data_IF_649531435339
#
_entry.id   IF_649531435339
#
_cell.length_a   1.000
_cell.length_b   1.000
_cell.length_c   1.000
_cell.angle_alpha   90.00
_cell.angle_beta   90.00
_cell.angle_gamma   90.00
#
_symmetry.space_group_name_H-M   'P 1'
#
loop_
_entity.id
_entity.type
_entity.pdbx_description
1 polymer ?
#
# COMPACT_ATOMS: atom_id res chain seq x y z
N UNK A 1 -7.41 90.96 -53.97
CA UNK A 1 -7.98 89.11 -53.00
C UNK A 1 -6.67 88.79 -52.62
N UNK A 2 -6.40 89.99 -52.35
CA UNK A 2 -6.21 89.70 -49.97
C UNK A 2 -5.38 88.27 -49.89
N UNK A 3 -3.72 88.69 -49.20
CA UNK A 3 -3.49 87.62 -48.49
C UNK A 3 -3.88 86.61 -47.82
N UNK A 4 -5.44 87.11 -47.66
CA UNK A 4 -5.86 86.27 -46.32
C UNK A 4 -6.84 85.09 -46.45
N UNK A 5 -6.98 85.08 -47.50
CA UNK A 5 -7.72 83.58 -47.99
C UNK A 5 -7.04 82.17 -47.65
N UNK A 6 -5.21 82.36 -47.94
CA UNK A 6 -4.80 81.09 -47.29
C UNK A 6 -4.54 81.06 -46.56
N UNK A 7 -4.62 81.94 -45.12
CA UNK A 7 -4.05 81.89 -43.91
C UNK A 7 -5.29 81.10 -43.35
N UNK A 8 -6.85 81.31 -43.81
CA UNK A 8 -7.57 80.90 -43.19
C UNK A 8 -7.94 79.36 -43.61
N UNK A 9 -7.32 78.98 -44.63
CA UNK A 9 -7.32 77.36 -45.53
C UNK A 9 -6.92 76.69 -44.94
N UNK A 10 -5.06 77.09 -43.71
CA UNK A 10 -4.35 76.65 -43.63
C UNK A 10 -4.55 76.17 -41.76
N UNK A 11 -5.19 77.20 -41.12
CA UNK A 11 -6.40 77.34 -39.77
C UNK A 11 -7.38 76.08 -39.47
N UNK A 12 -7.95 75.96 -41.00
CA UNK A 12 -8.92 75.36 -40.77
C UNK A 12 -8.60 73.49 -41.11
N UNK A 13 -7.34 73.42 -41.39
CA UNK A 13 -6.83 72.18 -41.83
C UNK A 13 -5.87 71.50 -40.47
N UNK A 14 -5.69 72.14 -39.40
CA UNK A 14 -4.97 71.98 -38.18
C UNK A 14 -6.13 71.73 -37.34
N UNK A 15 -7.45 72.36 -37.58
CA UNK A 15 -8.10 71.30 -36.08
C UNK A 15 -9.16 70.18 -36.77
N UNK A 16 -8.61 69.04 -37.18
CA UNK A 16 -9.14 67.90 -37.04
C UNK A 16 -9.24 67.54 -35.37
N UNK A 17 -10.23 66.72 -35.28
CA UNK A 17 -10.31 66.86 -33.65
C UNK A 17 -9.78 66.02 -33.27
N UNK A 18 -8.32 65.98 -32.82
CA UNK A 18 -7.46 64.77 -31.83
C UNK A 18 -8.92 63.82 -31.34
N UNK A 19 -8.93 63.11 -32.45
CA UNK A 19 -9.24 61.46 -31.83
C UNK A 19 -8.19 61.08 -30.88
N UNK A 20 -8.41 61.38 -29.44
CA UNK A 20 -7.58 61.12 -28.42
C UNK A 20 -8.18 59.64 -28.70
N UNK A 21 -7.58 57.91 -29.77
CA UNK A 21 -8.02 57.01 -29.59
C UNK A 21 -7.33 56.73 -28.46
N UNK A 22 -7.99 56.16 -27.67
CA UNK A 22 -7.74 55.87 -25.99
C UNK A 22 -6.38 54.71 -26.12
N UNK A 23 -5.68 55.12 -25.14
CA UNK A 23 -4.52 54.23 -25.81
C UNK A 23 -4.17 53.47 -24.73
N UNK A 24 -4.58 52.28 -24.78
CA UNK A 24 -4.33 51.10 -23.57
C UNK A 24 -2.83 50.90 -22.55
N UNK A 25 -2.71 51.40 -21.39
CA UNK A 25 -1.65 51.16 -20.75
C UNK A 25 -0.40 50.43 -21.45
N UNK A 26 0.44 50.53 -21.91
CA UNK A 26 1.55 49.99 -22.01
C UNK A 26 1.62 49.27 -23.32
N UNK A 27 0.30 49.42 -24.51
CA UNK A 27 -0.18 48.66 -25.50
C UNK A 27 -0.48 47.24 -25.62
N UNK A 28 -1.08 47.36 -23.78
CA UNK A 28 -1.59 45.62 -23.31
C UNK A 28 -0.18 44.83 -23.53
N UNK A 29 0.95 45.60 -23.28
CA UNK A 29 2.24 44.59 -23.49
C UNK A 29 2.83 43.77 -24.54
N UNK A 30 2.27 43.95 -25.53
CA UNK A 30 2.08 43.11 -26.61
C UNK A 30 0.91 41.45 -26.45
N UNK A 31 0.36 41.29 -25.21
CA UNK A 31 -0.17 40.18 -24.77
C UNK A 31 -1.36 40.16 -24.42
N UNK A 32 -2.37 41.30 -25.54
CA UNK A 32 -3.78 41.50 -25.37
C UNK A 32 -3.81 42.44 -26.69
N UNK A 33 -4.81 42.64 -26.91
CA UNK A 33 -6.01 43.42 -27.89
C UNK A 33 -6.83 44.55 -26.80
N UNK A 34 -6.15 46.01 -27.38
CA UNK A 34 -6.96 47.09 -26.68
C UNK A 34 -8.62 47.35 -27.02
N UNK A 35 -9.38 47.26 -26.30
CA UNK A 35 -10.86 47.08 -26.34
C UNK A 35 -11.61 48.76 -25.96
N UNK A 36 -12.31 48.68 -25.99
CA UNK A 36 -13.78 49.48 -25.70
C UNK A 36 -12.89 50.41 -24.23
N UNK A 37 -13.22 51.81 -24.00
CA UNK A 37 -12.63 52.18 -22.60
C UNK A 37 -11.34 51.74 -22.58
N UNK A 38 -10.83 51.52 -23.00
CA UNK A 38 -8.78 51.71 -23.11
C UNK A 38 -8.91 50.60 -21.88
N UNK A 39 -9.47 49.27 -21.85
CA UNK A 39 -9.42 48.38 -21.05
C UNK A 39 -8.94 46.84 -22.07
N UNK A 40 -7.60 46.34 -21.96
CA UNK A 40 -6.82 45.22 -22.28
C UNK A 40 -7.83 44.38 -22.43
N UNK A 41 -8.34 43.37 -23.44
CA UNK A 41 -8.33 41.89 -23.53
C UNK A 41 -7.01 41.14 -23.47
N UNK A 42 -6.74 40.50 -22.34
CA UNK A 42 -5.63 39.92 -22.32
C UNK A 42 -5.62 38.42 -23.62
N UNK A 43 -4.64 38.26 -23.93
CA UNK A 43 -4.50 36.83 -24.42
C UNK A 43 -4.20 35.64 -23.07
N UNK A 44 -4.46 34.56 -23.13
CA UNK A 44 -4.66 33.26 -22.54
C UNK A 44 -3.55 33.43 -21.56
N UNK A 45 -3.44 33.19 -20.11
CA UNK A 45 -2.50 32.82 -19.27
C UNK A 45 -1.62 34.60 -18.91
N UNK A 46 -2.40 35.82 -19.19
CA UNK A 46 -2.03 36.94 -19.55
C UNK A 46 -2.70 37.45 -18.64
N UNK A 47 -2.77 38.99 -17.71
CA UNK A 47 -3.72 39.20 -16.73
C UNK A 47 -3.27 40.90 -15.92
N UNK A 48 -3.87 41.59 -15.57
CA UNK A 48 -3.61 42.79 -15.20
C UNK A 48 -4.30 43.67 -16.16
N UNK A 49 -3.98 45.20 -15.91
CA UNK A 49 -4.43 46.14 -16.57
C UNK A 49 -3.88 46.45 -18.09
N UNK A 50 -2.57 45.72 -17.79
CA UNK A 50 -1.79 46.14 -19.00
C UNK A 50 -1.28 44.75 -19.84
N UNK A 51 -2.30 43.52 -19.35
CA UNK A 51 -1.54 41.98 -19.51
C UNK A 51 -0.09 41.89 -19.66
N UNK A 52 0.84 42.73 -18.52
CA UNK A 52 2.00 42.43 -18.31
C UNK A 52 2.42 41.42 -17.09
N UNK A 53 1.22 40.82 -16.39
CA UNK A 53 1.21 39.74 -15.63
C UNK A 53 0.80 38.64 -16.15
N UNK A 54 1.97 37.66 -15.31
CA UNK A 54 1.15 36.02 -15.64
C UNK A 54 0.49 35.62 -14.54
N UNK A 55 -0.73 34.76 -15.40
CA UNK A 55 -1.93 34.25 -14.67
C UNK A 55 -0.86 32.79 -14.40
N UNK A 56 -1.36 32.63 -13.30
CA UNK A 56 -0.76 31.76 -12.24
C UNK A 56 -1.74 30.25 -12.14
N UNK A 57 -1.37 29.33 -11.72
CA UNK A 57 -2.41 28.09 -11.90
C UNK A 57 -3.19 28.36 -11.06
N UNK A 58 -4.52 28.19 -11.06
CA UNK A 58 -5.81 27.55 -10.68
C UNK A 58 -5.80 26.22 -9.98
N UNK A 59 -6.11 25.74 -8.95
CA UNK A 59 -6.03 24.96 -8.37
C UNK A 59 -7.54 24.51 -7.37
N UNK A 60 -7.52 23.78 -6.85
CA UNK A 60 -8.95 23.28 -5.81
C UNK A 60 -8.33 24.23 -4.90
N UNK A 61 -9.36 24.92 -4.14
CA UNK A 61 -8.70 25.54 -3.20
C UNK A 61 -8.33 24.84 -1.92
N UNK A 62 -7.88 24.78 -0.59
CA UNK A 62 -7.19 24.24 0.58
C UNK A 62 -8.28 24.76 1.34
N UNK A 63 -8.71 25.72 1.35
CA UNK A 63 -10.00 26.32 2.39
C UNK A 63 -10.50 27.74 1.05
N UNK A 64 -11.55 27.77 1.77
CA UNK A 64 -12.58 28.98 0.72
C UNK A 64 -13.85 29.34 1.61
N UNK A 65 -14.07 30.33 1.71
CA UNK A 65 -15.62 30.73 2.22
C UNK A 65 -16.92 29.50 1.20
N UNK A 66 -17.72 28.94 2.42
CA UNK A 66 -18.39 28.04 2.15
C UNK A 66 -19.06 28.46 1.46
N UNK A 67 -20.24 28.30 0.70
CA UNK A 67 -21.46 29.35 -0.20
C UNK A 67 -22.68 28.80 0.20
N UNK A 68 -23.04 27.25 0.46
CA UNK A 68 -23.99 26.25 0.77
C UNK A 68 -23.48 25.32 1.41
N UNK A 69 -24.46 24.51 1.83
CA UNK A 69 -24.34 22.95 2.11
C UNK A 69 -23.46 22.61 1.13
N UNK A 70 -22.52 21.45 1.72
CA UNK A 70 -21.42 20.87 0.89
C UNK A 70 -20.79 21.53 -0.79
N UNK A 71 -21.03 22.89 -0.14
CA UNK A 71 -20.22 23.71 -1.43
C UNK A 71 -19.16 24.58 -0.77
N UNK A 72 -17.83 23.93 -1.14
CA UNK A 72 -16.51 24.08 -0.69
C UNK A 72 -15.72 24.14 -2.31
N UNK A 73 -14.19 24.58 -1.62
CA UNK A 73 -13.29 24.11 -2.44
C UNK A 73 -12.97 24.28 -4.14
N UNK A 74 -13.43 25.94 -4.21
CA UNK A 74 -14.01 26.14 -5.74
C UNK A 74 -12.37 26.87 -6.09
N UNK A 75 -11.77 27.03 -7.56
CA UNK A 75 -10.52 26.91 -8.14
C UNK A 75 -10.07 28.22 -7.35
N UNK A 76 -8.97 28.36 -6.86
CA UNK A 76 -8.60 29.20 -6.21
C UNK A 76 -6.76 29.72 -6.90
N UNK A 77 -6.17 30.51 -7.28
CA UNK A 77 -5.15 30.74 -7.32
C UNK A 77 -4.03 30.44 -6.83
N UNK A 78 -3.20 29.70 -7.31
CA UNK A 78 -2.67 29.01 -6.19
C UNK A 78 -2.89 28.47 -5.16
N UNK A 79 -4.21 27.42 -5.01
CA UNK A 79 -5.04 26.82 -4.19
C UNK A 79 -5.55 27.58 -3.03
N UNK A 80 -5.04 28.77 -3.02
CA UNK A 80 -5.06 29.08 -1.89
C UNK A 80 -3.52 29.41 -0.25
N UNK A 81 -2.73 28.67 -0.85
CA UNK A 81 -1.77 28.23 -0.56
C UNK A 81 -0.70 28.30 -0.88
N UNK A 82 -0.68 29.49 -1.49
CA UNK A 82 0.84 30.29 -2.38
C UNK A 82 0.24 31.53 -2.43
N UNK A 83 1.94 32.16 -2.95
CA UNK A 83 1.38 33.78 -3.64
C UNK A 83 2.08 33.33 -5.21
N UNK A 84 1.49 33.89 -6.11
CA UNK A 84 1.78 33.83 -7.48
C UNK A 84 2.44 34.77 -8.37
N UNK A 85 3.58 34.45 -8.18
CA UNK A 85 4.74 35.69 -8.96
C UNK A 85 3.93 36.03 -10.33
N UNK A 86 4.17 37.09 -10.81
CA UNK A 86 3.30 37.59 -12.11
C UNK A 86 4.57 37.77 -13.39
N UNK A 87 5.68 37.64 -12.76
CA UNK A 87 6.68 37.64 -13.90
C UNK A 87 6.67 36.39 -14.65
N UNK A 88 6.54 35.03 -13.96
CA UNK A 88 7.10 33.83 -14.22
C UNK A 88 5.67 33.11 -14.60
N UNK A 89 4.45 33.46 -13.67
CA UNK A 89 3.40 32.72 -13.93
C UNK A 89 3.22 31.37 -12.55
N UNK A 90 4.33 31.57 -11.95
CA UNK A 90 4.82 30.07 -11.08
C UNK A 90 4.45 30.85 -9.33
N UNK A 91 4.04 29.67 -9.08
CA UNK A 91 3.18 29.82 -7.27
C UNK A 91 4.30 29.26 -6.85
N UNK A 92 4.34 30.12 -5.29
CA UNK A 92 5.65 29.99 -4.33
C UNK A 92 4.72 29.39 -3.47
N UNK A 93 4.83 28.50 -2.86
CA UNK A 93 3.77 27.55 -2.06
C UNK A 93 3.88 27.64 -0.46
N UNK A 94 3.04 27.98 0.14
CA UNK A 94 3.26 27.81 1.77
C UNK A 94 3.66 26.91 2.29
N UNK A 95 4.56 26.61 3.39
CA UNK A 95 4.99 25.28 3.77
C UNK A 95 4.45 24.72 3.98
N UNK A 96 4.76 23.08 3.92
CA UNK A 96 3.86 21.99 3.33
C UNK A 96 2.87 21.92 2.50
N UNK A 97 3.12 22.78 1.63
CA UNK A 97 2.20 22.68 -0.16
C UNK A 97 3.64 22.65 -0.97
N UNK A 98 2.99 21.76 -1.82
CA UNK A 98 4.22 22.02 -3.39
C UNK A 98 3.42 21.07 -4.83
N UNK A 99 3.47 21.27 -5.50
CA UNK A 99 3.35 21.43 -6.61
C UNK A 99 2.70 22.24 -7.49
N UNK A 100 2.34 22.26 -8.82
CA UNK A 100 2.22 23.28 -10.13
C UNK A 100 0.46 23.87 -8.95
N UNK A 101 0.60 25.37 -8.98
CA UNK A 101 -0.58 25.78 -7.84
C UNK A 101 -0.66 25.25 -6.32
N UNK A 102 0.37 24.59 -6.06
CA UNK A 102 0.24 24.12 -4.64
C UNK A 102 -0.82 23.22 -4.17
N UNK A 103 -0.85 22.37 -4.75
CA UNK A 103 -2.13 21.66 -5.16
C UNK A 103 -2.24 20.51 -3.94
N UNK A 104 -0.66 19.94 -3.45
CA UNK A 104 -1.10 18.94 -2.80
C UNK A 104 0.15 19.37 -1.45
N UNK A 105 -0.22 18.34 -0.76
CA UNK A 105 0.51 18.48 0.88
C UNK A 105 2.01 17.86 0.38
N UNK A 106 2.73 18.12 1.27
CA UNK A 106 4.02 17.77 1.20
C UNK A 106 4.41 16.70 1.72
N UNK A 107 4.62 15.01 1.67
CA UNK A 107 4.92 14.01 3.18
C UNK A 107 6.04 14.57 3.67
N UNK A 108 5.65 14.73 5.30
CA UNK A 108 6.63 14.80 6.31
C UNK A 108 7.87 14.23 6.04
N UNK A 109 8.77 15.25 5.58
CA UNK A 109 10.29 14.96 5.29
C UNK A 109 11.19 14.59 4.76
N UNK A 110 9.77 14.30 2.91
CA UNK A 110 9.78 13.97 1.83
C UNK A 110 10.26 11.81 2.25
N UNK A 111 9.24 11.37 3.10
CA UNK A 111 9.74 10.09 3.81
C UNK A 111 10.96 9.86 4.13
N UNK A 112 11.74 10.76 4.79
CA UNK A 112 13.08 10.46 5.12
C UNK A 112 13.66 9.94 3.99
N UNK A 113 13.91 9.59 2.54
CA UNK A 113 14.52 9.02 1.30
C UNK A 113 14.38 7.46 1.83
N UNK A 114 13.08 6.89 2.54
CA UNK A 114 12.94 5.80 2.67
C UNK A 114 11.59 5.30 2.79
N UNK A 115 11.03 5.99 1.92
CA UNK A 115 9.58 5.20 1.32
C UNK A 115 9.08 6.03 0.04
N UNK A 116 8.00 6.08 -0.49
CA UNK A 116 7.58 6.36 -1.02
C UNK A 116 6.26 7.55 -0.69
N UNK A 117 6.17 8.98 -1.61
CA UNK A 117 5.01 9.84 -1.15
C UNK A 117 3.66 9.42 -2.15
N UNK A 118 2.72 9.12 -1.51
CA UNK A 118 1.61 8.15 -2.23
C UNK A 118 0.05 9.32 -1.88
N UNK A 119 -0.96 9.43 -2.81
CA UNK A 119 -2.26 10.07 -2.27
C UNK A 119 -2.60 9.17 -1.08
N UNK A 120 -3.77 9.73 -0.72
CA UNK A 120 -5.01 9.24 0.09
C UNK A 120 -5.94 8.19 -0.55
N UNK A 121 -5.69 8.54 -1.78
CA UNK A 121 -6.75 7.11 -3.04
C UNK A 121 -5.93 6.27 -3.00
N UNK A 122 -4.40 6.45 -3.49
CA UNK A 122 -3.45 5.15 -3.86
C UNK A 122 -3.45 4.24 -2.55
N UNK A 123 -3.11 4.77 -1.24
CA UNK A 123 -3.23 4.38 -0.11
C UNK A 123 -4.52 3.55 0.29
N UNK A 124 -5.76 4.19 0.24
CA UNK A 124 -6.91 4.00 0.20
C UNK A 124 -7.30 2.18 -0.40
N UNK A 125 -6.91 2.20 -1.32
CA UNK A 125 -6.55 1.21 -2.96
C UNK A 125 -5.83 0.05 -2.61
N UNK A 126 -4.93 0.45 -1.76
CA UNK A 126 -3.29 -0.48 -2.17
C UNK A 126 -3.09 -1.55 -0.81
N UNK A 127 -3.01 -2.98 -1.82
CA UNK A 127 -3.57 -4.49 -1.34
C UNK A 127 -2.18 -5.05 -1.14
N UNK A 128 -0.91 -4.14 -1.71
CA UNK A 128 0.12 -5.05 -2.02
C UNK A 128 1.23 -4.59 -0.59
N UNK A 129 0.89 -3.75 -0.29
CA UNK A 129 1.72 -2.88 1.34
C UNK A 129 0.89 -3.67 2.54
N UNK A 130 1.15 -4.70 2.89
CA UNK A 130 0.44 -5.38 4.26
C UNK A 130 0.35 -4.51 5.43
N UNK A 131 1.35 -3.40 5.42
CA UNK A 131 1.16 -2.38 6.23
C UNK A 131 0.28 -1.19 6.15
N UNK A 132 0.13 -0.99 5.45
CA UNK A 132 -1.36 0.20 4.74
C UNK A 132 -2.60 -0.18 4.99
N UNK A 133 -2.15 -1.61 4.66
CA UNK A 133 -3.87 -2.22 4.72
C UNK A 133 -5.06 -1.88 4.07
N UNK A 134 -4.67 -1.42 2.91
CA UNK A 134 -5.83 -1.03 1.66
C UNK A 134 -7.22 -1.95 0.99
N UNK A 135 -7.84 -1.91 0.58
CA UNK A 135 -8.70 -2.79 0.02
C UNK A 135 -8.85 -2.37 -1.33
N UNK A 136 -8.74 -3.34 -2.02
CA UNK A 136 -8.84 -2.65 -3.15
C UNK A 136 -10.58 -2.35 -4.11
N UNK A 137 -11.36 -2.65 -3.82
CA UNK A 137 -12.32 -1.96 -3.64
C UNK A 137 -12.78 -0.85 -2.79
N UNK A 138 -12.18 -0.37 -2.02
CA UNK A 138 -12.47 0.91 -1.33
C UNK A 138 -11.74 1.62 -2.25
N UNK A 139 -12.50 3.06 -2.87
CA UNK A 139 -12.42 4.00 -3.67
C UNK A 139 -12.46 4.99 -2.64
N UNK A 140 -11.60 6.21 -2.46
CA UNK A 140 -11.36 7.04 -2.09
C UNK A 140 -12.38 8.23 -3.09
N UNK A 141 -13.13 9.24 -2.93
CA UNK A 141 -13.57 9.88 -3.84
C UNK A 141 -13.91 11.24 -3.27
N UNK A 142 -13.51 11.94 -1.88
CA UNK A 142 -13.68 13.41 -1.68
C UNK A 142 -12.57 14.47 -2.38
N UNK A 143 -12.88 15.38 -1.98
CA UNK A 143 -12.34 16.61 -1.96
C UNK A 143 -10.42 16.29 -2.37
N UNK A 144 -10.35 15.77 -1.90
CA UNK A 144 -8.74 15.62 -1.09
C UNK A 144 -8.58 14.17 -1.62
N UNK A 145 -8.64 13.67 -2.67
CA UNK A 145 -8.19 12.28 -3.02
C UNK A 145 -6.96 12.76 -3.61
N UNK A 146 -6.56 13.59 -4.24
CA UNK A 146 -5.49 13.92 -5.09
C UNK A 146 -4.46 15.05 -4.29
N UNK A 147 -5.08 15.25 -3.19
CA UNK A 147 -4.47 16.48 -2.40
C UNK A 147 -3.12 15.67 -0.95
N UNK A 148 -4.02 15.04 -0.60
CA UNK A 148 -3.32 14.31 0.56
C UNK A 148 -2.22 13.61 0.79
N UNK A 149 -1.04 13.08 0.76
CA UNK A 149 -0.32 12.33 0.61
C UNK A 149 0.52 12.04 2.02
N UNK A 150 1.12 10.89 2.45
CA UNK A 150 1.67 10.18 2.93
C UNK A 150 2.69 9.26 2.76
N UNK A 151 3.54 8.67 3.99
CA UNK A 151 4.65 8.00 3.22
C UNK A 151 4.18 6.49 3.37
N UNK A 152 4.26 5.60 2.78
CA UNK A 152 4.66 4.28 2.41
C UNK A 152 5.86 3.75 2.33
N UNK A 153 6.60 3.58 4.07
CA UNK A 153 7.77 3.17 3.95
C UNK A 153 8.27 2.00 3.43
N UNK A 154 9.73 2.42 3.16
CA UNK A 154 10.29 0.84 2.80
C UNK A 154 10.55 0.08 3.81
N UNK A 155 10.87 -1.20 3.44
CA UNK A 155 10.88 -2.74 4.19
C UNK A 155 11.68 -2.13 5.22
N UNK A 156 11.84 -2.59 6.59
CA UNK A 156 12.52 -2.02 7.57
C UNK A 156 12.27 -0.20 8.13
N UNK A 157 11.92 0.07 7.67
CA UNK A 157 11.39 1.65 8.37
C UNK A 157 10.44 1.83 8.51
N UNK A 158 10.13 2.40 9.63
CA UNK A 158 8.55 2.91 9.89
C UNK A 158 8.36 4.41 10.54
N UNK A 159 7.42 4.72 11.49
CA UNK A 159 7.10 6.23 11.67
C UNK A 159 6.57 7.09 10.37
N UNK A 160 5.69 8.36 10.39
CA UNK A 160 5.05 8.90 9.97
C UNK A 160 5.61 9.66 8.54
N UNK A 161 6.80 9.06 8.88
CA UNK A 161 8.16 10.38 8.04
C UNK A 161 9.16 9.00 7.45
N UNK A 162 8.95 7.74 7.77
CA UNK A 162 9.97 6.97 7.71
C UNK A 162 11.28 7.08 8.15
N UNK A 163 11.91 7.71 9.05
CA UNK A 163 12.72 8.13 9.69
C UNK A 163 13.37 7.01 10.70
N UNK A 164 12.37 6.47 11.17
CA UNK A 164 12.34 5.05 12.08
C UNK A 164 12.61 3.61 11.59
N UNK A 165 14.01 3.27 12.01
CA UNK A 165 14.03 1.76 12.08
C UNK A 165 13.22 0.55 12.45
N UNK A 166 12.63 0.30 11.81
CA UNK A 166 11.42 -1.24 11.92
C UNK A 166 12.61 -1.81 13.48
N UNK A 167 12.79 -2.48 14.49
CA UNK A 167 13.25 -3.27 15.67
C UNK A 167 12.41 -4.63 15.29
N UNK A 168 13.41 -5.94 15.85
CA UNK A 168 12.58 -7.08 15.99
C UNK A 168 11.35 -7.50 16.48
N UNK A 169 10.46 -8.15 16.21
CA UNK A 169 9.61 -8.36 16.76
C UNK A 169 9.37 -10.15 16.96
N UNK A 170 8.66 -10.01 18.36
CA UNK A 170 8.34 -11.49 18.70
C UNK A 170 7.72 -11.85 20.03
N UNK A 171 7.64 -12.87 20.41
CA UNK A 171 6.42 -13.77 21.61
C UNK A 171 7.22 -13.00 22.75
N UNK A 172 6.51 -12.36 23.79
CA UNK A 172 6.79 -12.68 24.83
C UNK A 172 6.69 -13.57 25.66
N UNK A 173 7.89 -14.46 25.84
CA UNK A 173 7.98 -15.53 26.82
C UNK A 173 7.01 -15.87 27.88
N UNK A 174 6.73 -14.18 28.88
CA UNK A 174 5.44 -14.78 29.68
C UNK A 174 4.59 -14.87 29.99
N UNK A 175 3.69 -14.68 28.79
CA UNK A 175 2.58 -14.54 28.21
C UNK A 175 1.89 -16.09 27.93
N UNK A 176 1.33 -17.00 28.63
CA UNK A 176 0.86 -18.49 29.16
C UNK A 176 -0.36 -18.19 27.57
N UNK A 177 -0.48 -20.04 27.12
CA UNK A 177 -1.21 -20.80 26.53
C UNK A 177 -1.57 -19.98 24.75
N UNK A 178 -0.11 -19.45 24.37
CA UNK A 178 -0.41 -19.13 22.55
C UNK A 178 -0.08 -19.83 22.38
N UNK A 179 -0.94 -19.95 20.93
CA UNK A 179 0.17 -21.02 19.95
C UNK A 179 0.48 -20.33 18.79
N UNK A 180 1.33 -20.74 17.77
CA UNK A 180 1.78 -20.75 16.73
C UNK A 180 1.29 -20.48 15.65
N UNK A 181 1.63 -19.76 14.45
CA UNK A 181 0.41 -19.58 13.33
C UNK A 181 0.51 -20.32 12.76
N UNK A 182 -0.32 -21.69 11.68
CA UNK A 182 -0.51 -22.55 11.13
C UNK A 182 -1.42 -22.05 9.79
N UNK A 183 -0.41 -22.17 8.83
CA UNK A 183 -1.40 -21.64 7.51
C UNK A 183 -1.29 -23.25 6.79
N UNK A 184 -2.82 -23.55 5.97
CA UNK A 184 -2.57 -24.30 5.10
C UNK A 184 -2.54 -23.73 3.81
N UNK A 185 -1.72 -24.68 2.79
CA UNK A 185 -1.68 -24.29 1.57
C UNK A 185 -2.03 -25.75 1.07
N UNK A 186 -3.32 -25.32 -0.12
CA UNK A 186 -4.04 -26.74 -0.79
C UNK A 186 -4.08 -26.46 -2.00
N UNK A 187 -3.85 -27.23 -2.97
CA UNK A 187 -3.80 -27.46 -4.61
C UNK A 187 -4.58 -28.61 -4.90
N UNK A 188 -5.64 -28.10 -5.77
CA UNK A 188 -6.97 -29.22 -6.27
C UNK A 188 -6.74 -29.93 -7.70
N UNK A 189 -5.39 -29.67 -7.73
CA UNK A 189 -4.79 -30.49 -9.53
C UNK A 189 -3.52 -31.04 -9.08
N UNK A 190 -2.93 -32.20 -9.63
CA UNK A 190 -1.42 -32.62 -9.80
C UNK A 190 -0.90 -32.41 -10.52
N UNK A 191 0.32 -32.22 -10.26
CA UNK A 191 1.75 -31.79 -11.13
C UNK A 191 1.45 -30.16 -11.40
N UNK A 192 2.53 -29.64 -12.19
CA UNK A 192 2.73 -28.12 -12.74
C UNK A 192 3.49 -27.73 -12.04
N UNK A 193 3.73 -26.41 -12.18
CA UNK A 193 4.61 -25.40 -11.31
C UNK A 193 3.59 -23.99 -10.53
N UNK A 194 4.29 -23.75 -9.56
CA UNK A 194 4.11 -22.62 -8.83
C UNK A 194 5.23 -22.11 -7.86
N UNK A 195 4.84 -20.47 -7.43
CA UNK A 195 5.19 -20.15 -6.32
C UNK A 195 4.62 -19.60 -5.51
N UNK A 196 5.47 -19.42 -4.72
CA UNK A 196 4.79 -18.60 -2.92
C UNK A 196 5.50 -17.37 -2.49
N UNK A 197 4.57 -16.33 -2.10
CA UNK A 197 4.89 -15.09 -1.88
C UNK A 197 4.81 -15.20 -0.08
N UNK A 198 5.91 -14.63 0.59
CA UNK A 198 5.87 -14.64 1.84
C UNK A 198 6.11 -12.54 2.29
N UNK A 199 5.32 -12.37 2.81
CA UNK A 199 4.85 -10.97 3.32
C UNK A 199 5.51 -10.96 4.71
N UNK A 200 6.63 -10.21 5.20
CA UNK A 200 7.22 -10.11 6.22
C UNK A 200 6.22 -9.17 7.22
N UNK A 201 6.38 -9.13 9.04
CA UNK A 201 6.14 -8.31 9.70
C UNK A 201 6.98 -6.93 9.35
N UNK A 202 7.87 -6.78 8.74
CA UNK A 202 9.04 -5.66 8.56
C UNK A 202 8.56 -5.11 7.20
N UNK A 203 7.76 -5.11 6.20
CA UNK A 203 7.24 -4.87 5.02
C UNK A 203 7.89 -5.44 3.97
N UNK A 204 8.87 -6.45 3.90
CA UNK A 204 9.20 -7.22 2.87
C UNK A 204 8.42 -8.08 2.16
N UNK A 205 8.53 -8.14 0.62
CA UNK A 205 7.80 -9.55 -0.19
C UNK A 205 9.00 -10.35 -0.34
N UNK A 206 8.65 -11.42 -0.19
CA UNK A 206 9.56 -12.56 -0.68
C UNK A 206 8.72 -13.56 -1.34
N UNK A 207 9.19 -13.90 -2.91
CA UNK A 207 8.66 -15.06 -3.96
C UNK A 207 9.96 -15.87 -3.82
N UNK A 208 9.17 -17.18 -3.81
CA UNK A 208 10.00 -18.37 -4.05
C UNK A 208 10.46 -18.34 -5.21
N UNK A 209 11.76 -19.46 -5.28
CA UNK A 209 12.05 -19.92 -6.66
C UNK A 209 10.56 -20.44 -7.03
N UNK A 210 10.60 -20.94 -8.48
CA UNK A 210 9.54 -21.91 -9.03
C UNK A 210 9.43 -23.56 -8.03
N UNK A 211 8.37 -23.55 -7.59
CA UNK A 211 8.09 -25.02 -6.79
C UNK A 211 7.36 -26.09 -8.13
N UNK A 212 7.81 -27.02 -8.47
CA UNK A 212 6.99 -27.90 -8.71
C UNK A 212 6.43 -29.10 -8.37
N UNK A 213 5.37 -28.96 -8.26
CA UNK A 213 4.43 -29.81 -7.54
C UNK A 213 4.34 -31.64 -7.70
N UNK A 214 3.80 -32.53 -6.88
CA UNK A 214 3.75 -33.69 -7.13
C UNK A 214 3.00 -34.14 -7.65
N UNK A 215 2.84 -35.53 -8.54
CA UNK A 215 1.80 -36.00 -9.31
C UNK A 215 2.14 -35.88 -10.70
N UNK A 216 1.63 -36.77 -11.71
CA UNK A 216 1.83 -37.17 -12.95
C UNK A 216 0.22 -37.39 -13.43
N UNK A 217 -0.70 -36.75 -13.77
CA UNK A 217 -2.02 -36.94 -14.40
C UNK A 217 -3.36 -35.73 -13.96
N UNK A 218 -4.41 -36.88 -13.75
CA UNK A 218 -5.30 -35.81 -13.08
C UNK A 218 -5.92 -36.79 -12.21
N UNK A 219 -4.93 -37.16 -10.74
CA UNK A 219 -4.96 -38.03 -10.00
C UNK A 219 -4.57 -37.37 -8.81
N UNK A 220 -4.29 -38.03 -7.66
CA UNK A 220 -3.34 -37.64 -6.65
C UNK A 220 -3.07 -38.75 -5.92
N UNK A 221 -1.82 -39.14 -5.36
CA UNK A 221 -1.37 -40.04 -4.88
C UNK A 221 -0.95 -39.65 -3.52
N UNK A 222 -0.92 -40.51 -2.36
CA UNK A 222 -0.64 -39.89 -0.81
C UNK A 222 1.04 -39.66 -1.16
N UNK A 223 2.01 -39.84 -1.90
CA UNK A 223 3.20 -40.10 -2.21
C UNK A 223 3.24 -38.61 -2.72
N UNK A 224 2.67 -38.13 -3.26
CA UNK A 224 2.36 -36.29 -3.96
C UNK A 224 2.21 -35.52 -2.87
N UNK A 225 1.84 -35.69 -1.89
CA UNK A 225 1.53 -35.05 -0.45
C UNK A 225 2.66 -34.63 0.05
N UNK A 226 3.50 -35.92 0.34
CA UNK A 226 4.81 -35.84 0.92
C UNK A 226 6.24 -35.01 0.03
N UNK A 227 6.01 -35.25 -1.36
CA UNK A 227 6.97 -34.65 -2.12
C UNK A 227 6.31 -33.19 -2.74
N UNK A 228 5.02 -32.86 -2.57
CA UNK A 228 4.58 -31.39 -2.77
C UNK A 228 5.16 -30.48 -1.38
N UNK A 229 5.00 -30.60 0.01
CA UNK A 229 4.87 -30.21 1.33
C UNK A 229 6.75 -30.72 1.20
N UNK A 230 7.75 -31.22 0.95
CA UNK A 230 8.69 -31.48 0.81
C UNK A 230 9.77 -29.94 -0.15
N UNK A 231 8.70 -29.85 -1.06
CA UNK A 231 9.57 -29.38 -2.18
C UNK A 231 9.21 -27.66 -1.38
N UNK A 232 7.98 -27.52 -0.96
CA UNK A 232 7.35 -26.18 -0.15
C UNK A 232 8.35 -25.74 0.81
N UNK A 233 8.50 -26.80 1.41
CA UNK A 233 9.74 -26.46 3.09
C UNK A 233 11.01 -25.67 2.15
N UNK A 234 11.34 -26.51 1.20
CA UNK A 234 12.58 -26.30 0.73
C UNK A 234 13.01 -24.93 0.01
N UNK A 235 11.33 -25.02 -0.44
CA UNK A 235 10.89 -23.36 -1.66
C UNK A 235 11.11 -22.47 0.05
N UNK A 236 10.52 -22.56 0.98
CA UNK A 236 10.33 -21.35 1.88
C UNK A 236 11.70 -21.00 2.63
N UNK A 237 12.42 -22.28 2.73
CA UNK A 237 13.78 -21.89 3.74
C UNK A 237 14.74 -21.44 3.07
N UNK A 238 14.90 -21.77 1.62
CA UNK A 238 15.24 -21.20 0.61
C UNK A 238 15.55 -19.20 0.21
N UNK A 239 14.29 -18.79 0.88
CA UNK A 239 14.16 -17.38 1.14
C UNK A 239 15.20 -17.02 1.82
N UNK A 240 16.00 -15.38 1.10
CA UNK A 240 16.68 -14.60 1.47
C UNK A 240 16.75 -14.39 3.09
N UNK A 241 17.65 -13.93 3.35
CA UNK A 241 17.86 -13.20 4.72
C UNK A 241 17.29 -14.33 5.87
N UNK A 242 17.31 -15.64 5.75
CA UNK A 242 16.85 -16.47 6.55
C UNK A 242 15.47 -16.38 7.08
N UNK A 243 14.19 -15.17 6.68
CA UNK A 243 13.36 -15.23 7.26
C UNK A 243 12.23 -16.27 7.24
N UNK A 244 12.55 -17.20 6.80
CA UNK A 244 11.85 -18.92 6.92
C UNK A 244 12.80 -19.90 7.17
N UNK A 245 13.51 -19.77 7.83
CA UNK A 245 14.83 -20.97 7.71
C UNK A 245 14.33 -21.84 8.68
N UNK A 246 13.10 -21.69 9.83
CA UNK A 246 12.68 -22.26 10.92
C UNK A 246 11.56 -23.26 10.58
N UNK A 247 10.99 -22.81 9.47
CA UNK A 247 9.84 -23.38 9.30
C UNK A 247 9.77 -24.41 8.60
N UNK A 248 8.18 -25.04 9.28
CA UNK A 248 8.15 -26.49 9.11
C UNK A 248 6.56 -26.59 7.95
N UNK A 249 6.72 -27.72 7.34
CA UNK A 249 5.33 -28.29 6.69
C UNK A 249 5.24 -29.36 6.21
N UNK A 250 4.10 -29.59 6.82
CA UNK A 250 3.85 -31.39 7.04
C UNK A 250 2.60 -31.39 6.09
N UNK A 251 2.60 -32.75 5.81
CA UNK A 251 1.43 -32.91 4.96
C UNK A 251 0.36 -33.84 5.83
N UNK A 252 -0.86 -33.13 5.71
CA UNK A 252 -1.86 -33.65 5.91
C UNK A 252 -3.15 -33.96 5.54
N UNK A 253 -3.93 -35.08 5.79
CA UNK A 253 -5.55 -35.40 5.56
C UNK A 253 -6.77 -34.12 5.03
N UNK A 254 -6.51 -33.63 6.53
CA UNK A 254 -7.47 -32.67 6.31
C UNK A 254 -7.16 -31.55 7.84
N UNK A 255 -7.77 -30.60 7.56
CA UNK A 255 -7.71 -29.12 8.74
C UNK A 255 -8.77 -28.74 9.00
N UNK A 256 -9.02 -27.67 9.44
CA UNK A 256 -10.22 -26.97 10.01
C UNK A 256 -9.76 -25.53 9.91
N UNK A 257 -10.47 -24.98 8.69
CA UNK A 257 -9.88 -23.51 8.30
C UNK A 257 -10.85 -22.70 9.06
N UNK A 258 -10.01 -21.38 9.71
CA UNK A 258 -10.13 -20.41 10.17
C UNK A 258 -10.11 -19.11 10.10
N UNK A 259 -11.11 -17.98 10.05
CA UNK A 259 -11.16 -16.55 9.19
C UNK A 259 -11.59 -15.96 10.68
N UNK A 260 -10.21 -15.18 11.12
CA UNK A 260 -10.22 -14.18 12.25
C UNK A 260 -11.74 -13.22 11.88
N UNK A 261 -11.85 -12.56 12.59
CA UNK A 261 -12.88 -11.16 12.74
C UNK A 261 -12.35 -10.19 12.08
N UNK A 262 -10.96 -10.04 13.39
CA UNK A 262 -10.09 -8.74 13.19
C UNK A 262 -8.23 -9.39 12.96
N UNK A 263 -7.92 -8.87 12.00
CA UNK A 263 -6.43 -9.69 11.49
C UNK A 263 -5.33 -9.01 12.41
N UNK A 264 -6.25 -7.41 13.23
CA UNK A 264 -5.37 -6.87 14.08
C UNK A 264 -5.71 -7.43 15.82
N UNK A 265 -6.36 -8.12 15.70
CA UNK A 265 -6.91 -8.56 17.37
C UNK A 265 -5.47 -10.45 17.29
N UNK A 266 -5.07 -9.91 18.50
CA UNK A 266 -3.70 -11.17 18.74
C UNK A 266 -4.32 -11.80 19.72
N UNK A 267 -5.48 -11.66 20.32
CA UNK A 267 -6.53 -12.55 21.33
C UNK A 267 -7.31 -13.35 20.46
N UNK A 268 -8.05 -13.19 19.00
CA UNK A 268 -7.89 -13.84 18.24
C UNK A 268 -9.61 -14.65 18.25
N UNK A 269 -10.29 -13.87 18.06
CA UNK A 269 -11.79 -14.06 17.94
C UNK A 269 -11.88 -14.48 16.61
N UNK A 270 -12.75 -15.50 16.02
CA UNK A 270 -13.25 -15.74 14.39
C UNK A 270 -13.95 -16.75 14.40
N UNK A 271 -14.30 -17.13 13.26
CA UNK A 271 -15.33 -18.45 12.94
C UNK A 271 -14.52 -19.40 12.41
N UNK A 272 -14.99 -20.42 12.65
CA UNK A 272 -14.10 -22.27 12.02
C UNK A 272 -15.36 -21.86 10.63
N UNK A 273 -14.46 -22.38 9.75
CA UNK A 273 -15.04 -22.67 8.38
C UNK A 273 -15.24 -24.14 7.74
N UNK A 274 -15.82 -24.68 7.25
CA UNK A 274 -16.06 -26.04 6.72
C UNK A 274 -14.47 -26.54 7.26
N UNK A 275 -14.97 -28.00 7.53
CA UNK A 275 -13.49 -29.23 7.00
C UNK A 275 -12.61 -29.20 5.23
N UNK A 276 -11.63 -29.19 5.51
CA UNK A 276 -11.19 -28.82 4.47
C UNK A 276 -10.27 -30.23 4.18
N UNK A 277 -10.59 -31.45 3.82
CA UNK A 277 -10.41 -32.51 3.35
C UNK A 277 -9.84 -32.98 1.69
N UNK A 278 -8.78 -33.95 1.68
CA UNK A 278 -7.72 -34.14 0.75
C UNK A 278 -8.42 -34.44 -0.62
N UNK A 279 -9.98 -36.04 -0.09
CA UNK A 279 -10.54 -37.04 -0.31
C UNK A 279 -11.91 -36.29 -0.96
N UNK A 280 -12.12 -35.13 -0.46
CA UNK A 280 -13.44 -34.74 -0.40
C UNK A 280 -14.75 -35.60 0.27
N UNK A 281 -14.52 -36.41 1.16
CA UNK A 281 -15.27 -37.50 1.50
C UNK A 281 -15.53 -36.82 2.80
N UNK A 282 -16.74 -37.52 3.38
CA UNK A 282 -16.82 -36.79 4.91
C UNK A 282 -16.04 -37.98 5.79
N UNK A 283 -16.48 -37.61 7.05
CA UNK A 283 -14.96 -38.22 8.42
C UNK A 283 -15.13 -39.59 7.97
N UNK A 284 -16.36 -40.40 7.48
CA UNK A 284 -16.73 -41.83 7.73
C UNK A 284 -15.94 -42.78 6.30
N UNK A 285 -15.84 -41.91 5.32
CA UNK A 285 -15.34 -43.05 4.37
C UNK A 285 -13.97 -42.36 3.62
N UNK A 286 -12.84 -43.18 3.57
CA UNK A 286 -12.06 -42.66 2.56
C UNK A 286 -12.16 -42.90 1.21
N UNK A 287 -12.08 -41.21 0.68
CA UNK A 287 -12.53 -40.87 -0.47
C UNK A 287 -11.00 -41.18 -1.52
N UNK A 288 -11.10 -40.81 -2.85
CA UNK A 288 -10.21 -40.76 -3.91
C UNK A 288 -9.81 -39.28 -3.33
N UNK A 289 -8.25 -39.37 -3.46
CA UNK A 289 -7.32 -37.58 -3.04
C UNK A 289 -7.32 -37.21 -4.04
N UNK A 290 -7.75 -36.24 -3.69
CA UNK A 290 -8.26 -35.09 -5.08
C UNK A 290 -7.37 -33.56 -4.85
N UNK A 291 -7.07 -33.65 -3.64
CA UNK A 291 -6.16 -32.75 -3.54
C UNK A 291 -4.59 -32.83 -2.41
N UNK A 292 -3.76 -31.74 -2.86
CA UNK A 292 -2.82 -31.82 -1.93
C UNK A 292 -3.04 -31.20 -0.60
N UNK A 293 -2.47 -30.65 0.69
CA UNK A 293 -2.77 -30.38 1.82
C UNK A 293 -1.15 -30.08 2.55
N UNK A 294 -0.80 -29.16 2.83
CA UNK A 294 0.18 -28.80 3.49
C UNK A 294 0.00 -28.16 4.54
N UNK A 295 0.71 -28.08 5.47
CA UNK A 295 0.48 -27.42 6.65
C UNK A 295 1.55 -26.54 7.03
N UNK A 296 1.91 -25.26 6.91
CA UNK A 296 3.31 -24.84 7.23
C UNK A 296 2.90 -24.02 8.76
N UNK A 297 4.23 -24.16 9.34
CA UNK A 297 4.05 -24.05 10.70
C UNK A 297 4.94 -23.30 11.01
N UNK A 298 4.56 -21.82 11.18
CA UNK A 298 5.81 -20.77 11.47
C UNK A 298 5.77 -21.09 13.37
N UNK A 299 7.28 -21.49 13.13
CA UNK A 299 7.92 -21.62 14.61
C UNK A 299 7.78 -20.54 15.10
N UNK A 300 7.84 -20.21 16.87
CA UNK A 300 8.26 -19.05 17.64
C UNK A 300 9.71 -18.19 17.35
N UNK A 301 9.84 -17.82 16.18
CA UNK A 301 11.43 -16.90 16.08
C UNK A 301 11.19 -15.65 15.61
N UNK A 302 12.13 -14.34 16.31
CA UNK A 302 11.85 -13.35 15.67
C UNK A 302 11.23 -12.96 14.24
N UNK A 303 10.19 -12.64 13.90
CA UNK A 303 9.69 -12.00 13.16
C UNK A 303 8.61 -12.80 12.53
N UNK A 304 8.69 -14.52 13.37
CA UNK A 304 7.77 -15.57 12.81
C UNK A 304 6.47 -15.48 13.70
N UNK A 305 6.28 -14.88 14.60
CA UNK A 305 5.14 -15.12 16.23
C UNK A 305 4.24 -14.36 15.81
N UNK A 306 2.96 -14.97 16.19
CA UNK A 306 1.90 -13.76 16.05
C UNK A 306 1.15 -13.97 14.60
N UNK A 307 0.39 -13.40 14.27
CA UNK A 307 -0.18 -13.33 13.39
C UNK A 307 0.70 -12.83 11.53
N UNK A 308 0.58 -13.81 10.99
CA UNK A 308 1.21 -13.86 9.77
C UNK A 308 0.32 -13.82 8.75
N UNK A 309 0.94 -12.84 7.78
CA UNK A 309 -0.14 -12.75 6.62
C UNK A 309 -0.41 -14.15 5.45
N UNK A 310 -1.33 -14.54 5.55
CA UNK A 310 -1.33 -15.55 4.41
C UNK A 310 -0.24 -15.52 3.10
N UNK A 311 0.17 -16.53 3.34
CA UNK A 311 1.45 -16.82 1.74
C UNK A 311 0.42 -16.82 1.18
N UNK A 312 1.12 -16.18 -0.50
CA UNK A 312 0.21 -16.12 -1.65
C UNK A 312 0.91 -17.03 -2.40
N UNK A 313 -0.16 -17.89 -2.95
CA UNK A 313 -0.04 -18.89 -4.01
C UNK A 313 -0.05 -18.95 -5.36
N UNK A 314 0.70 -18.80 -6.09
CA UNK A 314 0.36 -18.68 -7.51
C UNK A 314 0.59 -19.44 -8.30
N UNK A 315 -0.23 -20.61 -9.05
CA UNK A 315 -0.29 -21.29 -9.99
C UNK A 315 -0.74 -21.09 -11.23
N UNK A 316 -0.70 -19.53 -11.64
CA UNK A 316 -0.53 -19.28 -13.07
C UNK A 316 0.25 -19.10 -14.34
N UNK A 317 -0.06 -19.58 -15.14
CA UNK A 317 1.02 -19.60 -16.06
C UNK A 317 1.84 -18.95 -16.22
N UNK A 318 3.12 -18.42 -16.12
CA UNK A 318 4.23 -17.31 -15.56
C UNK A 318 5.26 -17.61 -16.69
N UNK A 319 4.77 -17.35 -18.00
CA UNK A 319 5.92 -17.76 -18.87
C UNK A 319 6.17 -16.72 -19.87
N UNK A 320 5.63 -15.60 -19.61
CA UNK A 320 5.63 -14.85 -21.25
C UNK A 320 6.81 -14.48 -21.58
N UNK A 321 7.43 -13.51 -22.50
CA UNK A 321 8.21 -13.52 -22.95
C UNK A 321 8.99 -12.06 -22.42
N UNK A 322 8.60 -11.32 -21.37
CA UNK A 322 8.44 -10.17 -20.68
C UNK A 322 9.04 -10.16 -19.19
N UNK A 323 9.95 -11.15 -19.30
CA UNK A 323 11.31 -11.06 -17.92
C UNK A 323 10.48 -11.26 -16.64
N UNK A 324 9.17 -12.09 -17.00
CA UNK A 324 9.01 -12.95 -15.62
C UNK A 324 9.71 -13.38 -14.92
N UNK A 325 9.81 -13.55 -13.38
CA UNK A 325 10.22 -13.82 -12.53
C UNK A 325 9.68 -14.54 -11.13
N UNK A 326 9.60 -15.86 -10.97
CA UNK A 326 10.01 -16.63 -10.97
C UNK A 326 9.00 -16.88 -12.14
N UNK A 327 9.84 -18.28 -13.61
CA UNK A 327 9.01 -18.51 -14.65
C UNK A 327 8.53 -19.90 -14.17
N UNK A 328 7.16 -20.27 -14.42
CA UNK A 328 6.19 -21.30 -14.36
C UNK A 328 5.86 -22.06 -15.17
N UNK A 329 5.52 -22.69 -15.45
CA UNK A 329 4.69 -23.57 -16.53
C UNK A 329 3.29 -23.38 -15.94
N UNK A 330 2.96 -22.78 -14.88
CA UNK A 330 1.48 -23.12 -13.78
C UNK A 330 0.87 -24.58 -13.94
N UNK A 331 -0.35 -24.61 -13.23
CA UNK A 331 -0.90 -25.90 -13.17
C UNK A 331 -2.40 -25.41 -14.22
N UNK A 332 -2.54 -26.64 -15.00
CA UNK A 332 -3.66 -26.33 -16.04
C UNK A 332 -4.50 -26.11 -14.94
N UNK A 333 -6.00 -25.55 -15.31
CA UNK A 333 -6.91 -25.24 -14.87
C UNK A 333 -6.83 -25.47 -12.94
N UNK A 334 -5.96 -25.47 -12.51
CA UNK A 334 -5.38 -25.65 -11.10
C UNK A 334 -5.67 -24.06 -10.21
N UNK A 335 -5.90 -24.46 -8.84
CA UNK A 335 -5.93 -23.10 -7.77
C UNK A 335 -5.29 -23.79 -6.58
N UNK A 336 -4.96 -22.68 -6.23
CA UNK A 336 -3.74 -23.15 -4.76
C UNK A 336 -4.64 -21.82 -3.72
N UNK A 337 -4.87 -22.14 -2.99
CA UNK A 337 -5.45 -21.29 -2.04
C UNK A 337 -4.78 -21.49 -0.40
N UNK A 338 -4.56 -20.80 0.40
CA UNK A 338 -4.37 -20.52 1.37
C UNK A 338 -5.05 -19.82 2.37
N UNK A 339 -5.30 -20.80 3.44
CA UNK A 339 -5.82 -20.58 4.54
C UNK A 339 -4.88 -20.49 6.12
N UNK A 340 -5.67 -19.62 7.25
CA UNK A 340 -5.04 -20.09 8.53
C UNK A 340 -5.95 -21.47 9.18
N UNK A 341 -5.29 -22.28 10.09
CA UNK A 341 -5.41 -23.63 10.50
C UNK A 341 -5.49 -23.53 11.74
N UNK A 342 -7.12 -23.33 12.28
CA UNK A 342 -7.29 -23.58 13.95
C UNK A 342 -7.16 -25.33 14.11
N UNK A 343 -6.00 -25.14 15.51
CA UNK A 343 -5.55 -26.35 16.02
C UNK A 343 -6.19 -27.25 16.43
N UNK A 344 -6.16 -28.32 16.34
CA UNK A 344 -7.22 -29.41 17.11
C UNK A 344 -6.87 -29.29 18.58
N UNK A 345 -5.72 -29.00 19.06
CA UNK A 345 -5.22 -29.33 20.67
C UNK A 345 -5.82 -28.13 20.87
N UNK A 346 -6.68 -27.19 20.90
CA UNK A 346 -7.49 -26.36 21.08
C UNK A 346 -8.64 -26.49 21.90
N UNK A 347 -8.28 -27.68 22.28
CA UNK A 347 -9.58 -28.69 23.40
C UNK A 347 -11.22 -28.51 22.81
N UNK A 348 -11.24 -29.01 22.15
CA UNK A 348 -12.87 -29.51 21.49
C UNK A 348 -12.85 -30.68 20.94
N UNK A 349 -13.66 -31.47 21.92
CA UNK A 349 -14.23 -32.44 22.53
C UNK A 349 -15.61 -33.05 21.58
N UNK A 350 -14.88 -33.43 19.68
CA UNK A 350 -16.29 -33.49 19.08
C UNK A 350 -15.81 -32.83 17.54
N UNK A 351 -16.78 -33.77 16.52
CA UNK A 351 -16.63 -32.42 15.46
C UNK A 351 -16.79 -31.02 15.51
N UNK A 352 -16.52 -30.13 15.29
CA UNK A 352 -16.84 -28.53 15.27
C UNK A 352 -17.34 -28.46 14.02
N UNK A 353 -18.74 -27.75 14.09
CA UNK A 353 -18.93 -27.29 12.91
C UNK A 353 -19.22 -25.78 11.99
N UNK A 354 -19.36 -25.87 10.88
CA UNK A 354 -18.96 -24.70 10.18
C UNK A 354 -19.99 -23.52 10.74
N UNK A 355 -19.75 -22.40 10.51
CA UNK A 355 -19.97 -21.23 11.52
C UNK A 355 -19.20 -21.25 12.98
N UNK A 356 -19.21 -22.29 13.54
CA UNK A 356 -18.74 -22.43 14.92
C UNK A 356 -17.89 -20.72 15.65
N UNK A 357 -18.08 -20.02 16.40
CA UNK A 357 -17.49 -19.11 16.56
C UNK A 357 -16.16 -19.99 17.65
N UNK A 358 -14.90 -19.44 16.96
CA UNK A 358 -13.79 -20.08 17.81
C UNK A 358 -12.80 -19.10 18.25
N UNK A 359 -11.94 -19.50 19.55
CA UNK A 359 -10.89 -18.03 20.10
C UNK A 359 -9.58 -19.20 19.63
N UNK A 360 -9.10 -18.50 18.88
CA UNK A 360 -7.01 -18.57 18.45
C UNK A 360 -6.31 -17.40 18.88
N UNK A 361 -5.95 -17.40 20.39
CA UNK A 361 -4.62 -16.43 20.74
C UNK A 361 -3.50 -17.14 19.73
N UNK A 362 -2.33 -16.10 19.26
CA UNK A 362 -1.71 -16.38 18.85
C UNK A 362 -0.39 -15.89 19.60
N UNK A 363 0.82 -16.38 19.47
CA UNK A 363 1.95 -15.79 20.22
C UNK A 363 1.92 -14.66 19.71
N UNK A 364 2.79 -13.30 20.69
CA UNK A 364 3.05 -12.07 20.13
C UNK A 364 3.57 -11.69 19.10
N UNK A 365 3.45 -10.37 18.22
CA UNK A 365 4.63 -10.12 17.49
C UNK A 365 4.99 -8.47 17.95
N UNK A 366 5.10 -8.80 19.14
CA UNK A 366 5.58 -7.16 19.48
C UNK A 366 7.10 -7.08 19.60
N UNK A 367 7.41 -5.51 19.34
CA UNK A 367 8.63 -5.18 19.57
C UNK A 367 9.58 -5.29 20.73
N UNK A 368 10.75 -6.12 20.75
CA UNK A 368 11.43 -6.33 21.30
C UNK A 368 10.92 -7.33 22.45
N UNK A 369 9.68 -8.18 21.73
CA UNK A 369 8.89 -8.94 22.54
C UNK A 369 8.36 -8.04 23.68
N UNK A 370 8.24 -6.98 24.00
CA UNK A 370 7.55 -6.24 25.03
C UNK A 370 8.72 -6.94 26.56
N UNK A 371 9.70 -6.67 26.12
CA UNK A 371 11.17 -7.57 26.95
C UNK A 371 12.39 -6.34 26.74
N UNK A 372 12.13 -5.53 25.70
CA UNK A 372 13.18 -4.81 25.68
C UNK A 372 12.78 -3.61 24.92
N UNK A 373 13.97 -2.39 24.75
CA UNK A 373 13.47 -1.05 24.25
C UNK A 373 14.01 -1.04 23.12
N UNK A 374 13.52 -0.79 22.01
CA UNK A 374 13.96 -0.45 20.46
C UNK A 374 14.81 0.94 20.32
N UNK A 375 16.03 0.61 19.82
CA UNK A 375 16.89 2.01 19.24
C UNK A 375 16.69 1.73 17.97
N UNK A 376 15.40 3.17 17.55
CA UNK A 376 15.14 3.25 16.07
C UNK A 376 15.79 3.79 15.11
N UNK A 377 17.26 4.42 15.50
CA UNK A 377 18.32 4.55 14.95
C UNK A 377 18.82 3.89 14.36
N UNK A 378 19.26 2.67 14.87
CA UNK A 378 19.82 1.39 14.48
C UNK A 378 19.34 0.27 14.11
N UNK A 379 17.49 0.21 14.78
CA UNK A 379 16.82 -1.13 14.78
C UNK A 379 17.01 -2.00 15.32
N UNK A 380 17.23 -1.83 16.53
CA UNK A 380 18.05 -2.97 17.28
C UNK A 380 17.54 -2.90 19.01
N UNK A 381 17.46 -3.66 19.22
CA UNK A 381 16.59 -4.15 20.56
C UNK A 381 17.83 -4.49 22.23
N UNK A 382 17.80 -3.54 23.21
CA UNK A 382 18.16 -3.49 24.29
C UNK A 382 17.36 -4.46 24.96
N UNK A 383 17.69 -5.19 25.29
CA UNK A 383 16.99 -6.64 26.38
C UNK A 383 16.79 -5.74 27.71
N UNK A 384 15.60 -6.10 28.41
CA UNK A 384 16.13 -6.67 29.94
C UNK A 384 16.46 -7.17 30.71
N UNK A 385 16.99 -7.36 31.99
CA UNK A 385 17.97 -8.00 32.34
C UNK A 385 17.03 -9.61 32.49
N UNK A 386 17.51 -10.75 32.14
CA UNK A 386 16.85 -11.96 31.97
C UNK A 386 16.11 -12.35 30.66
N UNK A 387 16.59 -11.24 29.94
CA UNK A 387 15.82 -11.46 28.27
C UNK A 387 17.02 -11.55 27.28
N UNK A 388 16.76 -12.28 26.52
CA UNK A 388 18.00 -12.50 25.41
C UNK A 388 16.97 -12.84 23.87
N UNK A 389 18.45 -12.83 22.73
CA UNK A 389 17.55 -13.01 21.58
C UNK A 389 17.26 -11.54 20.92
N UNK A 390 17.46 -11.96 19.42
CA UNK A 390 17.35 -11.07 18.58
C UNK A 390 16.15 -9.80 19.22
N UNK A 391 15.22 -10.32 19.40
CA UNK A 391 13.94 -9.15 19.85
C UNK A 391 13.91 -9.75 21.18
N UNK A 392 14.46 -10.05 22.55
CA UNK A 392 14.20 -10.59 23.31
C UNK A 392 13.47 -11.71 23.77
N UNK A 393 13.12 -12.20 23.06
CA UNK A 393 11.70 -13.09 22.79
C UNK A 393 12.09 -14.64 23.80
N UNK A 394 14.03 -14.54 24.13
CA UNK A 394 13.54 -15.71 24.93
C UNK A 394 14.59 -15.47 26.44
N UNK A 395 14.55 -16.29 27.55
CA UNK A 395 14.60 -15.98 29.25
C UNK A 395 15.66 -16.62 29.46
N UNK A 396 16.87 -16.34 30.01
CA UNK A 396 17.55 -16.92 31.03
C UNK A 396 17.48 -18.07 31.76
N UNK A 397 17.36 -19.24 32.08
CA UNK A 397 16.51 -19.91 33.15
C UNK A 397 17.28 -19.96 34.48
N UNK A 398 17.93 -18.58 35.05
CA UNK A 398 18.53 -18.66 36.20
C UNK A 398 17.70 -17.08 36.77
N UNK A 399 16.51 -16.64 36.60
CA UNK A 399 15.94 -15.56 37.15
C UNK A 399 14.87 -16.10 37.98
#
# INVERSE_FOLDING_TARGET
MTKWGFVVALIVLLATPSFVLGACPNKCSGHGKCGLNDVCQCMQNWVGGDCSGRQCPFTRAWHDTAQRDDDAHYYAECGNRGTCDRATGECTCDAGFIGSGCRRMQCPNDCSGHGTCEFIEELAADTFHKRVGGVASRKYTLWDQEKIMGCVCDANYEGHDCSMRSCPKGDDPLTPNQYDMVQAIYLDKPGGEGYLTYYDPYGNAYTTEKIAFGGSGSTFTSLDDDVTCARIQTALRRLPNNVLNTVSVVAVDRFYAFTRTDLTDTTGYGTLNKIVNDDGASFAVVGVQIKVICEVIFTSEPGTTGYQNLLDCNVAVHNDAKGQHPITAGVASGACTVKEVYPLSLGTTGMLNEDTPAYRPLTELTECSGRGTCDYDTGTCACFAGHMGLACQKQEALV
#
